data_IF_548166004808
#
_entry.id   IF_548166004808
#
_cell.length_a   1.000
_cell.length_b   1.000
_cell.length_c   1.000
_cell.angle_alpha   90.00
_cell.angle_beta   90.00
_cell.angle_gamma   90.00
#
_symmetry.space_group_name_H-M   'P 1'
#
loop_
_entity.id
_entity.type
_entity.pdbx_description
1 polymer ?
#
# COMPACT_ATOMS: atom_id res chain seq x y z
N UNK A 1 -16.91 -14.56 16.26
CA UNK A 1 -15.57 -15.49 15.68
C UNK A 1 -14.07 -14.10 15.82
N UNK A 2 -12.90 -14.89 16.51
CA UNK A 2 -12.01 -14.30 16.66
C UNK A 2 -10.94 -14.78 15.77
N UNK A 3 -10.53 -13.08 15.01
CA UNK A 3 -9.49 -13.34 13.80
C UNK A 3 -8.01 -12.67 14.21
N UNK A 4 -6.87 -13.39 14.46
CA UNK A 4 -5.55 -13.39 13.99
C UNK A 4 -4.91 -12.47 12.93
N UNK A 5 -4.81 -11.67 12.78
CA UNK A 5 -4.25 -10.83 11.34
C UNK A 5 -2.53 -10.63 11.92
N UNK A 6 -1.78 -11.58 10.88
CA UNK A 6 -0.18 -11.87 11.47
C UNK A 6 0.58 -11.03 10.47
N UNK A 7 1.34 -9.86 10.70
CA UNK A 7 2.07 -9.08 9.71
C UNK A 7 3.49 -9.36 10.21
N UNK A 8 4.37 -9.87 9.21
CA UNK A 8 5.60 -9.63 9.82
C UNK A 8 6.34 -8.56 9.78
N UNK A 9 6.06 -7.63 9.09
CA UNK A 9 6.65 -6.32 9.56
C UNK A 9 6.10 -5.14 10.39
N UNK A 10 7.28 -4.44 10.90
CA UNK A 10 7.11 -3.59 12.03
C UNK A 10 6.23 -2.53 11.88
N UNK A 11 5.14 -2.41 12.59
CA UNK A 11 3.44 -1.26 12.48
C UNK A 11 3.97 0.02 12.59
N UNK A 12 5.42 0.13 13.40
CA UNK A 12 5.82 1.77 13.65
C UNK A 12 6.34 2.35 12.60
N UNK A 13 6.60 1.57 11.48
CA UNK A 13 7.35 1.82 10.19
C UNK A 13 6.28 1.49 9.01
N UNK A 14 6.45 2.66 8.19
CA UNK A 14 5.36 3.18 7.46
C UNK A 14 5.69 2.20 6.12
N UNK A 15 4.08 1.61 5.35
CA UNK A 15 4.68 0.58 4.49
C UNK A 15 3.50 0.29 4.15
N UNK A 16 3.49 0.22 2.41
CA UNK A 16 1.92 -0.83 1.94
C UNK A 16 1.55 -1.62 2.75
N UNK A 17 1.95 -2.51 2.87
CA UNK A 17 1.52 -4.39 3.75
C UNK A 17 1.13 -3.51 5.29
N UNK A 18 2.02 -3.07 6.08
CA UNK A 18 1.71 -2.44 7.02
C UNK A 18 0.26 -1.52 6.93
N UNK A 19 -0.03 -0.61 6.47
CA UNK A 19 -1.49 0.45 6.26
C UNK A 19 -2.38 -1.04 5.56
N UNK A 20 -2.20 -1.74 4.70
CA UNK A 20 -3.70 -2.85 4.49
C UNK A 20 -3.73 -3.38 5.67
N UNK A 21 -2.94 -3.72 6.24
CA UNK A 21 -2.97 -4.80 7.80
C UNK A 21 -4.16 -4.01 8.98
N UNK A 22 -3.66 -2.42 8.93
CA UNK A 22 -4.22 -1.57 10.00
C UNK A 22 -5.16 -1.54 9.38
N UNK A 23 -5.45 -0.84 8.41
CA UNK A 23 -6.63 -0.68 7.81
C UNK A 23 -8.24 -1.49 8.07
N UNK A 24 -7.34 -2.77 7.57
CA UNK A 24 -8.30 -3.97 7.51
C UNK A 24 -8.63 -4.40 9.17
N UNK A 25 -7.84 -4.25 9.83
CA UNK A 25 -8.35 -4.49 11.36
C UNK A 25 -9.03 -3.72 12.01
N UNK A 26 -9.12 -2.14 11.61
CA UNK A 26 -10.03 -1.19 11.86
C UNK A 26 -11.01 -1.68 11.07
N UNK A 27 -11.48 -1.56 10.11
CA UNK A 27 -12.79 -2.11 9.16
C UNK A 27 -13.26 -3.68 10.20
N UNK A 28 -12.80 -4.42 9.98
CA UNK A 28 -13.65 -5.67 10.65
C UNK A 28 -13.74 -5.40 12.00
N UNK A 29 -13.02 -4.43 12.52
CA UNK A 29 -13.62 -4.06 13.80
C UNK A 29 -14.72 -3.39 14.16
N UNK A 30 -14.95 -2.50 12.92
CA UNK A 30 -16.37 -1.61 12.88
C UNK A 30 -17.53 -2.42 12.20
N UNK A 31 -16.88 -3.55 11.52
CA UNK A 31 -18.22 -4.66 10.97
C UNK A 31 -18.21 -5.47 12.41
N UNK A 32 -17.78 -4.95 13.71
CA UNK A 32 -18.26 -6.07 14.35
C UNK A 32 -17.59 -7.22 14.86
N UNK A 33 -16.53 -7.63 14.37
CA UNK A 33 -15.54 -8.78 13.98
C UNK A 33 -14.65 -8.54 15.67
N UNK A 34 -14.41 -9.54 16.35
CA UNK A 34 -12.93 -9.68 17.30
C UNK A 34 -11.47 -9.92 16.68
N UNK A 35 -11.22 -8.83 16.34
CA UNK A 35 -9.88 -8.72 15.61
C UNK A 35 -8.91 -8.09 16.61
N UNK A 36 -7.64 -9.22 16.27
CA UNK A 36 -6.24 -8.94 17.35
C UNK A 36 -5.03 -9.14 16.01
N UNK A 37 -4.37 -7.57 16.13
CA UNK A 37 -2.97 -8.26 15.18
C UNK A 37 -2.01 -8.40 16.19
N UNK A 38 -1.01 -9.29 15.31
CA UNK A 38 0.13 -9.92 15.81
C UNK A 38 1.44 -9.23 14.80
N UNK A 39 2.69 -8.39 15.52
CA UNK A 39 3.05 -7.88 14.76
C UNK A 39 4.48 -7.56 15.36
N UNK A 40 5.57 -7.00 14.67
CA UNK A 40 6.61 -6.43 15.25
C UNK A 40 6.54 -4.79 14.98
N UNK A 41 6.93 -4.54 16.37
CA UNK A 41 6.71 -2.91 16.92
C UNK A 41 8.42 -2.20 17.82
N UNK A 42 8.61 -1.16 17.00
CA UNK A 42 9.55 -0.69 17.28
C UNK A 42 10.04 0.62 18.15
N UNK A 43 8.72 0.62 18.76
CA UNK A 43 7.52 1.66 20.14
C UNK A 43 6.62 1.40 20.12
N UNK A 44 5.72 2.24 20.40
CA UNK A 44 4.61 1.92 20.86
C UNK A 44 3.45 1.58 19.81
N UNK A 45 2.39 0.51 19.95
CA UNK A 45 1.65 -0.42 18.99
C UNK A 45 0.38 0.93 18.57
N UNK A 46 0.66 1.27 17.39
CA UNK A 46 -0.35 2.02 16.86
C UNK A 46 -1.88 2.13 16.61
N UNK A 47 -2.29 1.16 17.29
CA UNK A 47 -3.73 0.94 17.60
C UNK A 47 -3.75 -0.31 18.50
N UNK A 48 -4.69 -0.16 19.51
CA UNK A 48 -4.60 -1.06 20.65
C UNK A 48 -5.09 -2.33 20.61
N UNK A 49 -5.56 -2.95 19.14
CA UNK A 49 -5.73 -4.16 18.89
C UNK A 49 -4.28 -4.87 18.79
N UNK A 50 -2.95 -4.24 18.42
CA UNK A 50 -2.25 -4.24 18.07
C UNK A 50 -1.33 -5.52 19.25
N UNK A 51 -0.78 -6.32 19.30
CA UNK A 51 -0.24 -7.34 20.26
C UNK A 51 1.33 -6.76 19.64
N UNK A 52 2.54 -6.62 20.43
CA UNK A 52 3.74 -6.08 19.85
C UNK A 52 4.41 -7.24 20.11
N UNK A 53 5.45 -8.00 19.07
CA UNK A 53 6.08 -9.16 18.98
C UNK A 53 7.44 -8.99 19.44
N UNK A 54 7.67 -7.46 19.60
CA UNK A 54 9.52 -7.10 19.75
C UNK A 54 9.88 -6.71 18.28
N UNK A 55 10.96 -5.73 18.32
CA UNK A 55 11.58 -4.78 17.71
C UNK A 55 12.17 -5.51 16.14
N UNK A 56 12.38 -4.93 15.53
CA UNK A 56 12.25 -5.30 14.23
C UNK A 56 14.06 -4.94 13.77
N UNK A 57 14.49 -6.05 12.85
CA UNK A 57 15.81 -5.47 12.34
C UNK A 57 15.59 -5.45 10.71
N UNK A 58 16.39 -4.37 10.21
CA UNK A 58 16.35 -3.71 8.83
C UNK A 58 16.91 -4.96 8.06
N UNK A 59 15.99 -5.55 6.66
CA UNK A 59 16.36 -6.70 6.20
C UNK A 59 16.49 -6.28 5.09
N UNK A 60 17.30 -6.37 4.08
CA UNK A 60 17.63 -6.40 2.71
C UNK A 60 16.23 -7.08 1.90
N UNK A 61 15.51 -6.60 1.26
CA UNK A 61 14.66 -7.22 0.15
C UNK A 61 14.12 -6.93 -1.10
N UNK A 62 14.56 -6.99 -2.13
CA UNK A 62 14.31 -6.80 -3.55
C UNK A 62 14.12 -4.75 -3.74
N UNK A 63 15.51 -4.52 -3.45
CA UNK A 63 15.89 -3.19 -3.81
C UNK A 63 15.57 -2.03 -2.73
N UNK A 64 14.78 -3.15 -1.44
CA UNK A 64 13.92 -2.09 -0.31
C UNK A 64 14.43 -2.80 1.09
N UNK A 65 14.31 -2.12 2.15
CA UNK A 65 14.14 -2.52 3.21
C UNK A 65 12.94 -2.96 3.85
N UNK A 66 12.98 -3.79 4.55
CA UNK A 66 11.99 -4.54 5.05
C UNK A 66 12.34 -4.91 6.76
N UNK A 67 11.40 -4.22 7.61
CA UNK A 67 11.30 -4.33 8.98
C UNK A 67 11.23 -5.42 9.44
N UNK A 68 11.76 -6.68 9.87
CA UNK A 68 11.54 -7.60 10.39
C UNK A 68 11.88 -8.13 11.54
N UNK A 69 11.27 -9.25 11.90
CA UNK A 69 11.55 -9.60 13.43
C UNK A 69 12.61 -11.51 13.22
N UNK A 70 13.14 -11.83 13.02
CA UNK A 70 13.37 -13.27 13.25
C UNK A 70 13.93 -13.75 14.36
N UNK A 71 14.29 -13.00 15.34
CA UNK A 71 15.05 -13.27 16.11
C UNK A 71 13.70 -14.14 17.24
N UNK A 72 14.77 -15.25 18.41
CA UNK A 72 13.99 -16.20 18.89
C UNK A 72 12.97 -15.67 20.00
N UNK A 73 13.26 -14.46 20.57
CA UNK A 73 12.44 -13.69 21.22
C UNK A 73 10.94 -13.27 20.85
N UNK A 74 11.35 -13.13 19.63
CA UNK A 74 9.71 -12.52 18.59
C UNK A 74 9.08 -14.19 18.29
N UNK A 75 9.96 -15.19 17.80
CA UNK A 75 8.97 -16.48 17.93
C UNK A 75 8.47 -16.74 18.91
N UNK A 76 8.86 -16.72 20.33
CA UNK A 76 8.05 -17.09 21.76
C UNK A 76 7.02 -16.10 21.83
N UNK A 77 7.28 -15.51 21.67
CA UNK A 77 6.07 -14.08 22.13
C UNK A 77 4.98 -14.25 21.04
N UNK A 78 5.53 -14.54 19.58
CA UNK A 78 4.48 -15.19 18.60
C UNK A 78 3.45 -16.01 19.16
N UNK A 79 4.35 -17.44 19.59
CA UNK A 79 3.63 -18.85 20.09
C UNK A 79 2.76 -18.56 21.27
N UNK A 80 3.09 -17.53 21.86
CA UNK A 80 2.57 -17.29 23.51
C UNK A 80 1.30 -16.42 23.02
N UNK A 81 1.18 -15.49 22.00
CA UNK A 81 0.31 -15.02 21.66
C UNK A 81 -0.88 -15.51 20.71
N UNK A 82 -0.18 -16.84 20.57
CA UNK A 82 -1.28 -17.57 19.76
C UNK A 82 -2.30 -18.29 20.64
N UNK A 83 -1.17 -19.09 21.61
CA UNK A 83 -1.95 -19.78 23.12
C UNK A 83 -3.07 -18.83 23.39
N UNK A 84 -2.92 -17.75 23.99
CA UNK A 84 -3.53 -16.75 25.20
C UNK A 84 -4.60 -16.27 24.24
N UNK A 85 -4.48 -16.55 22.68
CA UNK A 85 -5.32 -15.67 22.07
C UNK A 85 -6.86 -16.75 21.82
N UNK A 86 -6.63 -17.75 21.49
CA UNK A 86 -7.72 -18.82 20.89
C UNK A 86 -7.90 -18.33 19.78
N UNK A 87 -7.71 -18.18 18.77
CA UNK A 87 -8.00 -17.39 16.92
C UNK A 87 -8.93 -18.80 16.70
N UNK A 88 -10.18 -18.20 15.93
CA UNK A 88 -10.88 -19.29 15.50
C UNK A 88 -10.29 -19.23 14.05
N UNK A 89 -9.57 -17.88 13.43
CA UNK A 89 -8.77 -18.04 11.72
C UNK A 89 -8.28 -17.45 12.01
N UNK A 90 -6.58 -17.85 11.52
CA UNK A 90 -5.20 -16.77 11.76
C UNK A 90 -4.93 -16.34 9.68
N UNK A 91 -5.06 -15.07 9.65
CA UNK A 91 -4.78 -14.40 8.58
C UNK A 91 -3.46 -14.08 8.67
N UNK A 92 -2.45 -14.59 7.76
CA UNK A 92 -1.14 -14.33 7.64
C UNK A 92 -0.59 -13.36 6.49
N UNK A 93 -0.23 -11.84 6.48
CA UNK A 93 0.09 -11.06 5.36
C UNK A 93 1.52 -11.43 5.27
N UNK A 94 1.96 -11.60 3.59
CA UNK A 94 3.37 -12.25 3.44
C UNK A 94 3.70 -13.89 4.44
N UNK A 95 2.77 -14.76 4.28
CA UNK A 95 2.72 -15.65 4.75
C UNK A 95 4.37 -16.53 5.43
N UNK A 96 5.30 -16.14 3.97
CA UNK A 96 6.65 -17.33 4.06
C UNK A 96 7.87 -16.04 4.48
N UNK A 97 7.61 -14.95 5.03
CA UNK A 97 8.55 -13.93 5.20
C UNK A 97 9.32 -14.54 6.88
N UNK A 98 10.36 -14.21 7.19
CA UNK A 98 10.84 -14.84 8.75
C UNK A 98 10.54 -14.04 9.87
N UNK A 99 10.05 -14.89 10.89
CA UNK A 99 9.11 -13.95 11.66
C UNK A 99 8.26 -14.25 12.46
N UNK A 100 6.93 -13.70 12.83
CA UNK A 100 5.88 -14.05 13.48
C UNK A 100 5.37 -14.81 12.44
N UNK A 101 5.47 -14.65 10.86
CA UNK A 101 4.25 -15.38 9.92
C UNK A 101 4.32 -16.74 9.66
N UNK A 102 6.12 -17.31 9.74
CA UNK A 102 6.73 -18.29 9.31
C UNK A 102 6.48 -19.04 10.63
N UNK A 103 6.32 -18.28 12.04
CA UNK A 103 6.36 -18.84 13.17
C UNK A 103 4.70 -19.76 13.32
N UNK A 104 4.34 -18.76 13.13
CA UNK A 104 2.32 -19.26 12.62
C UNK A 104 2.29 -19.85 11.98
N UNK A 105 2.89 -20.40 10.78
CA UNK A 105 2.27 -21.36 9.88
C UNK A 105 2.61 -22.68 10.28
N UNK A 106 4.20 -22.50 11.45
CA UNK A 106 4.95 -23.90 11.85
C UNK A 106 3.78 -24.22 12.86
N UNK A 107 3.68 -22.96 13.61
CA UNK A 107 2.57 -23.65 14.85
C UNK A 107 1.00 -24.25 14.83
N UNK A 108 0.78 -23.78 13.65
CA UNK A 108 -0.84 -24.04 13.19
C UNK A 108 -1.80 -24.60 14.21
N UNK A 109 -2.26 -23.37 15.05
CA UNK A 109 -3.46 -23.62 15.99
C UNK A 109 -4.73 -23.66 15.55
N UNK A 110 -4.81 -22.79 14.16
CA UNK A 110 -6.23 -22.95 13.69
C UNK A 110 -5.96 -23.03 12.45
N UNK A 111 -7.03 -22.40 11.54
CA UNK A 111 -7.40 -22.29 10.41
C UNK A 111 -6.23 -21.49 9.69
N UNK A 112 -6.08 -21.14 8.64
CA UNK A 112 -4.49 -20.84 8.30
C UNK A 112 -5.34 -19.79 6.72
N UNK A 113 -5.29 -18.69 6.74
CA UNK A 113 -5.44 -17.80 5.16
C UNK A 113 -4.23 -16.92 5.52
N UNK A 114 -3.31 -16.85 3.83
CA UNK A 114 -2.26 -16.22 4.05
C UNK A 114 -2.68 -15.35 2.80
N UNK A 115 -2.45 -13.98 2.61
CA UNK A 115 -2.43 -13.20 1.78
C UNK A 115 -0.81 -12.57 1.34
N UNK A 116 -0.74 -12.68 -0.33
CA UNK A 116 0.64 -12.44 -0.57
C UNK A 116 0.66 -11.06 -1.18
N UNK A 117 1.72 -10.01 -1.26
CA UNK A 117 1.78 -9.13 -1.63
C UNK A 117 2.40 -8.98 -2.43
N UNK A 118 3.67 -9.62 -2.36
CA UNK A 118 5.13 -9.32 -3.27
C UNK A 118 4.89 -10.05 -4.54
N UNK A 119 5.46 -9.21 -5.37
CA UNK A 119 5.42 -8.34 -7.30
C UNK A 119 6.96 -8.91 -7.10
N UNK A 120 7.27 -9.81 -8.32
CA UNK A 120 9.00 -10.00 -9.00
C UNK A 120 9.49 -10.93 -8.49
N UNK A 121 10.27 -11.37 -8.96
CA UNK A 121 11.36 -12.41 -8.65
C UNK A 121 11.76 -12.38 -6.87
N UNK A 122 11.50 -13.69 -6.68
CA UNK A 122 12.29 -13.88 -4.94
C UNK A 122 13.81 -14.89 -5.14
N UNK A 123 14.92 -14.13 -4.87
CA UNK A 123 15.82 -15.25 -4.32
C UNK A 123 15.83 -15.94 -3.65
N UNK A 124 14.92 -15.74 -2.83
CA UNK A 124 14.49 -16.43 -0.94
C UNK A 124 13.21 -17.80 -1.80
N UNK A 125 12.65 -17.32 -2.54
CA UNK A 125 11.44 -18.23 -3.08
C UNK A 125 13.02 -19.17 -4.55
N UNK A 126 13.11 -19.06 -4.76
CA UNK A 126 14.55 -19.47 -5.97
C UNK A 126 15.28 -20.73 -5.26
N UNK A 127 15.78 -20.58 -4.28
CA UNK A 127 16.99 -21.33 -3.38
C UNK A 127 16.11 -22.23 -2.45
N UNK A 128 15.26 -21.89 -1.52
CA UNK A 128 14.87 -22.86 -0.53
C UNK A 128 13.37 -23.38 -1.28
N UNK A 129 13.04 -23.46 -2.43
CA UNK A 129 11.76 -24.25 -3.59
C UNK A 129 11.14 -25.02 -2.67
N UNK A 130 11.79 -26.68 -1.86
CA UNK A 130 10.77 -27.71 -1.52
C UNK A 130 10.21 -27.09 -0.08
N UNK A 131 11.46 -26.59 0.98
CA UNK A 131 10.90 -26.00 1.98
C UNK A 131 9.49 -24.61 2.03
N UNK A 132 9.73 -23.86 1.18
CA UNK A 132 8.72 -22.66 0.82
C UNK A 132 7.54 -23.67 0.39
N UNK A 133 7.62 -24.77 -0.34
CA UNK A 133 6.42 -25.12 -0.98
C UNK A 133 5.61 -25.97 0.21
N UNK A 134 6.48 -26.58 0.91
CA UNK A 134 5.98 -27.49 2.03
C UNK A 134 5.24 -26.15 3.50
N UNK A 135 6.01 -25.49 3.37
CA UNK A 135 5.19 -24.23 4.11
C UNK A 135 3.83 -23.53 3.48
N UNK A 136 3.98 -23.32 2.28
CA UNK A 136 2.87 -22.72 1.92
C UNK A 136 1.35 -23.50 1.88
N UNK A 137 1.91 -24.78 1.55
CA UNK A 137 0.89 -26.07 1.59
C UNK A 137 0.23 -26.15 3.25
N UNK A 138 0.25 -25.47 4.07
CA UNK A 138 -0.20 -25.21 5.38
C UNK A 138 -1.03 -24.30 5.84
N UNK A 139 -1.30 -23.21 4.23
CA UNK A 139 -2.56 -22.49 4.19
C UNK A 139 -3.20 -23.09 4.02
N UNK A 140 -4.54 -22.77 4.55
CA UNK A 140 -6.15 -23.80 3.99
C UNK A 140 -6.73 -23.04 3.19
N UNK A 141 -6.47 -21.23 3.05
CA UNK A 141 -6.72 -20.55 1.87
C UNK A 141 -5.52 -19.70 1.45
N UNK A 142 -5.60 -19.05 0.26
CA UNK A 142 -4.37 -17.94 -0.30
C UNK A 142 -5.35 -17.46 -0.98
N UNK A 143 -5.24 -16.21 -0.79
CA UNK A 143 -4.71 -14.82 -1.62
C UNK A 143 -3.79 -14.10 -2.16
N UNK A 144 -3.81 -13.39 -3.46
CA UNK A 144 -2.59 -12.75 -3.73
C UNK A 144 -3.68 -11.49 -3.89
N UNK A 145 -2.84 -10.11 -4.08
CA UNK A 145 -3.49 -8.98 -3.85
C UNK A 145 -3.39 -8.36 -5.07
N UNK A 146 -2.94 -8.78 -6.04
CA UNK A 146 -2.65 -8.15 -7.66
C UNK A 146 -2.61 -9.53 -8.65
N UNK A 147 -2.54 -9.57 -9.66
CA UNK A 147 -2.35 -9.93 -11.18
C UNK A 147 -0.63 -10.54 -10.89
N UNK A 148 0.35 -9.42 -10.74
CA UNK A 148 1.30 -9.80 -10.24
C UNK A 148 2.06 -10.36 -9.45
N UNK A 149 1.53 -10.28 -7.99
CA UNK A 149 1.41 -11.16 -6.73
C UNK A 149 1.17 -13.05 -6.79
N UNK A 150 -0.28 -12.59 -7.74
CA UNK A 150 -0.64 -14.19 -8.20
C UNK A 150 0.34 -14.66 -8.94
N UNK A 151 0.90 -14.27 -10.42
CA UNK A 151 1.98 -14.93 -10.79
C UNK A 151 3.07 -15.64 -10.18
N UNK A 152 3.32 -14.25 -9.48
CA UNK A 152 4.99 -14.64 -8.98
C UNK A 152 4.81 -15.72 -7.43
N UNK A 153 3.68 -16.06 -6.99
CA UNK A 153 2.99 -16.83 -6.16
C UNK A 153 2.86 -17.78 -6.69
N UNK A 154 2.20 -18.60 -7.72
CA UNK A 154 1.79 -19.64 -8.25
C UNK A 154 3.27 -20.32 -9.26
N UNK A 155 4.04 -18.91 -9.35
CA UNK A 155 5.17 -19.83 -10.01
C UNK A 155 6.39 -20.32 -9.42
N UNK A 156 6.22 -19.61 -7.87
CA UNK A 156 7.41 -20.02 -6.87
C UNK A 156 6.49 -21.44 -5.87
N UNK A 157 5.26 -21.22 -5.67
CA UNK A 157 4.87 -22.18 -4.84
C UNK A 157 4.00 -23.23 -5.12
N UNK A 158 3.58 -22.96 -6.84
CA UNK A 158 2.35 -23.67 -7.31
C UNK A 158 0.97 -23.15 -6.08
N UNK A 159 -0.20 -24.34 -6.57
CA UNK A 159 -1.79 -24.29 -5.92
C UNK A 159 -2.47 -23.35 -6.32
N UNK A 160 -3.47 -22.99 -6.07
CA UNK A 160 -4.63 -22.30 -6.37
C UNK A 160 -4.44 -21.12 -4.93
N UNK A 161 -5.07 -19.88 -6.08
CA UNK A 161 -5.18 -18.25 -5.14
C UNK A 161 -6.19 -17.90 -5.42
N UNK A 162 -7.25 -17.33 -4.33
CA UNK A 162 -8.27 -16.16 -4.76
C UNK A 162 -7.82 -15.26 -4.69
N UNK A 163 -7.74 -14.38 -6.13
CA UNK A 163 -7.79 -12.69 -5.99
C UNK A 163 -8.92 -12.12 -5.10
N UNK A 164 -7.83 -11.28 -4.22
CA UNK A 164 -8.43 -9.58 -3.91
C UNK A 164 -7.11 -8.51 -3.40
N UNK A 165 -7.94 -7.75 -4.18
CA UNK A 165 -7.56 -6.69 -4.46
C UNK A 165 -7.07 -6.24 -3.04
N UNK A 166 -5.99 -4.79 -2.73
CA UNK A 166 -5.72 -3.87 -2.02
C UNK A 166 -7.09 -3.28 -1.73
N UNK A 167 -7.34 -2.83 -0.52
CA UNK A 167 -8.24 -2.05 -0.37
C UNK A 167 -7.99 -0.46 0.44
N UNK A 168 -8.50 0.52 -0.04
CA UNK A 168 -8.63 1.56 1.10
C UNK A 168 -9.91 1.89 2.05
N UNK A 169 -9.35 2.94 2.86
CA UNK A 169 -10.03 3.39 3.76
C UNK A 169 -11.03 4.49 2.56
N UNK A 170 -11.41 4.67 1.97
CA UNK A 170 -12.42 5.78 1.11
C UNK A 170 -12.74 6.99 1.94
N UNK A 171 -13.60 6.63 2.80
CA UNK A 171 -14.10 7.91 3.64
C UNK A 171 -12.96 8.63 4.40
N UNK A 172 -11.86 8.13 4.78
CA UNK A 172 -11.06 8.81 5.21
C UNK A 172 -9.98 9.86 4.36
N UNK A 173 -10.12 9.55 3.31
CA UNK A 173 -9.54 10.31 2.10
C UNK A 173 -11.02 11.62 1.94
N UNK A 174 -12.18 11.07 1.50
CA UNK A 174 -13.40 11.64 0.91
C UNK A 174 -13.32 12.67 2.07
N UNK A 175 -13.75 12.76 3.60
CA UNK A 175 -14.25 13.25 4.79
C UNK A 175 -12.26 13.59 5.06
N UNK A 176 -11.70 13.95 4.68
CA UNK A 176 -10.51 14.97 5.15
C UNK A 176 -10.86 16.21 5.07
N UNK A 177 -10.34 17.09 5.73
CA UNK A 177 -10.46 18.24 5.82
C UNK A 177 -9.54 18.76 4.50
N UNK A 178 -9.81 19.93 3.64
CA UNK A 178 -8.69 19.82 2.53
C UNK A 178 -7.53 20.95 3.27
N UNK A 179 -6.30 20.65 2.73
CA UNK A 179 -5.29 21.23 3.58
C UNK A 179 -5.20 22.47 2.09
N UNK A 180 -5.52 24.01 2.85
CA UNK A 180 -4.97 25.29 2.26
C UNK A 180 -4.76 25.36 1.09
N UNK A 181 -4.77 26.01 -0.68
CA UNK A 181 -3.98 25.78 -1.23
C UNK A 181 -4.37 27.57 -1.93
N UNK A 182 -3.45 27.92 -2.03
CA UNK A 182 -3.13 29.21 -2.76
C UNK A 182 -3.97 29.60 -3.86
N UNK A 183 -3.84 28.10 -4.99
CA UNK A 183 -3.65 28.29 -6.12
C UNK A 183 -3.59 27.37 -7.08
N UNK A 184 -3.69 26.53 -8.42
CA UNK A 184 -3.92 25.31 -8.68
C UNK A 184 -2.37 24.45 -8.36
N UNK A 185 -2.86 23.46 -7.82
CA UNK A 185 -1.76 22.68 -6.90
C UNK A 185 -1.95 21.25 -7.29
N UNK A 186 -0.45 21.15 -7.54
CA UNK A 186 -0.41 19.77 -8.03
C UNK A 186 0.30 18.88 -6.59
N UNK A 187 0.36 17.43 -6.41
CA UNK A 187 0.45 16.94 -5.11
C UNK A 187 1.15 15.45 -5.15
N UNK A 188 2.50 15.52 -4.96
CA UNK A 188 3.03 14.33 -5.23
C UNK A 188 3.65 13.91 -3.25
N UNK A 189 3.53 12.40 -3.23
CA UNK A 189 4.13 12.12 -1.86
C UNK A 189 4.65 10.08 -2.63
N UNK A 190 5.70 10.18 -1.83
CA UNK A 190 6.34 8.83 -2.14
C UNK A 190 7.83 9.22 -1.33
N UNK A 191 8.68 7.77 -1.03
CA UNK A 191 10.01 7.90 -1.36
C UNK A 191 10.57 8.57 -2.24
N UNK A 192 11.74 9.67 -2.24
CA UNK A 192 12.38 10.09 -2.80
C UNK A 192 13.61 9.34 -3.25
N UNK A 193 12.92 8.01 -4.65
CA UNK A 193 14.05 7.03 -4.87
C UNK A 193 13.66 7.43 -6.45
N UNK A 194 14.72 7.15 -7.19
CA UNK A 194 14.80 7.36 -8.44
C UNK A 194 13.80 7.03 -9.16
N UNK A 195 13.31 5.63 -8.54
CA UNK A 195 11.65 4.67 -9.38
C UNK A 195 10.75 5.01 -9.19
N UNK A 196 10.71 6.25 -8.13
CA UNK A 196 9.20 6.92 -8.29
C UNK A 196 9.00 8.08 -8.58
N UNK A 197 10.27 8.59 -9.73
CA UNK A 197 9.91 9.67 -10.52
C UNK A 197 10.20 11.20 -10.36
N UNK A 198 10.08 11.49 -8.75
CA UNK A 198 10.34 12.74 -8.30
C UNK A 198 10.91 13.91 -9.60
N UNK A 199 11.94 13.75 -9.67
CA UNK A 199 12.63 14.42 -10.60
C UNK A 199 11.90 14.64 -12.34
N UNK A 200 11.47 13.54 -12.33
CA UNK A 200 10.24 13.86 -14.15
C UNK A 200 9.19 14.52 -13.71
N UNK A 201 8.45 14.92 -12.48
CA UNK A 201 7.54 15.82 -12.03
C UNK A 201 8.34 17.29 -11.84
N UNK A 202 9.35 17.17 -11.52
CA UNK A 202 10.44 18.69 -10.95
C UNK A 202 10.89 19.24 -12.48
N UNK A 203 11.16 18.44 -13.70
CA UNK A 203 11.92 19.07 -14.54
C UNK A 203 10.49 18.88 -15.54
N UNK A 204 9.37 18.74 -15.30
CA UNK A 204 8.37 19.16 -15.99
C UNK A 204 7.70 20.15 -15.64
N UNK A 205 7.96 21.11 -14.46
CA UNK A 205 7.81 22.77 -14.12
C UNK A 205 7.98 23.76 -15.17
N UNK A 206 8.97 23.70 -16.01
CA UNK A 206 9.02 24.10 -17.08
C UNK A 206 8.18 25.08 -17.87
N UNK A 207 7.48 23.90 -17.88
CA UNK A 207 6.66 23.93 -18.74
C UNK A 207 4.97 24.07 -18.35
N UNK A 208 4.75 24.23 -17.43
CA UNK A 208 3.39 24.71 -15.94
C UNK A 208 3.56 25.95 -16.06
N UNK A 209 2.38 26.71 -16.10
CA UNK A 209 2.18 28.33 -15.57
C UNK A 209 2.70 28.35 -14.14
N UNK A 210 3.03 29.65 -14.00
CA UNK A 210 4.31 30.10 -12.42
C UNK A 210 3.07 30.13 -11.08
N UNK A 211 2.23 30.19 -11.44
CA UNK A 211 1.15 30.01 -10.57
C UNK A 211 0.59 28.78 -9.98
N UNK A 212 0.79 27.71 -10.48
CA UNK A 212 1.07 26.42 -10.07
C UNK A 212 1.82 26.24 -8.78
N UNK A 213 1.28 25.46 -7.61
CA UNK A 213 1.93 25.01 -6.61
C UNK A 213 2.29 23.23 -6.56
N UNK A 214 3.43 23.21 -6.60
CA UNK A 214 3.61 21.98 -6.26
C UNK A 214 4.14 21.30 -4.91
N UNK A 215 3.27 20.72 -3.95
CA UNK A 215 3.73 19.88 -2.94
C UNK A 215 4.53 19.02 -3.09
N UNK A 216 5.60 18.83 -2.18
CA UNK A 216 6.20 17.40 -2.22
C UNK A 216 6.80 17.36 -1.16
N UNK A 217 5.44 15.77 -0.90
CA UNK A 217 5.56 15.09 0.26
C UNK A 217 6.74 13.58 0.45
N UNK A 218 7.18 13.13 1.67
CA UNK A 218 8.07 12.34 1.72
C UNK A 218 9.15 12.83 1.65
N UNK A 219 10.38 11.88 2.15
CA UNK A 219 11.86 11.58 1.83
C UNK A 219 12.70 10.61 1.43
N UNK A 220 13.69 10.97 1.39
CA UNK A 220 14.57 9.97 0.73
C UNK A 220 16.19 9.89 0.24
N UNK A 221 17.01 8.86 -0.52
CA UNK A 221 17.84 9.25 -1.16
C UNK A 221 18.66 10.54 -2.07
N UNK A 222 17.52 10.55 -2.63
CA UNK A 222 17.55 11.87 -3.73
C UNK A 222 16.97 12.75 -3.42
N UNK A 223 16.30 13.11 -2.00
CA UNK A 223 15.81 14.47 -1.55
C UNK A 223 16.84 15.85 -1.27
N UNK A 224 18.09 15.72 -0.91
CA UNK A 224 19.05 16.85 -1.25
C UNK A 224 19.84 17.24 -2.18
N UNK A 225 19.97 16.11 -3.33
CA UNK A 225 20.07 16.39 -4.88
C UNK A 225 19.21 17.02 -5.29
N UNK A 226 17.79 16.78 -5.72
CA UNK A 226 16.71 17.47 -5.76
C UNK A 226 16.22 18.70 -5.01
N UNK A 227 16.91 19.05 -4.56
CA UNK A 227 16.16 20.37 -3.83
C UNK A 227 17.48 21.33 -4.21
N UNK A 228 18.95 20.78 -3.95
CA UNK A 228 20.03 21.65 -4.69
C UNK A 228 19.95 21.81 -6.26
N UNK A 229 19.34 20.85 -7.38
CA UNK A 229 18.71 21.26 -8.77
C UNK A 229 17.31 22.60 -8.63
N UNK A 230 16.35 21.62 -8.17
CA UNK A 230 14.87 22.79 -7.87
C UNK A 230 14.61 23.72 -7.20
N UNK A 231 15.53 23.19 -5.62
CA UNK A 231 15.40 24.10 -4.82
C UNK A 231 14.88 25.84 -4.55
N UNK A 232 15.64 26.38 -5.93
CA UNK A 232 15.66 28.12 -5.99
C UNK A 232 14.12 28.01 -6.97
N UNK A 233 13.17 27.16 -7.31
CA UNK A 233 11.50 27.35 -8.00
C UNK A 233 10.56 27.56 -6.72
N UNK A 234 10.40 28.89 -6.70
CA UNK A 234 9.39 28.87 -6.10
C UNK A 234 7.68 28.13 -5.40
N UNK A 235 7.37 27.97 -6.55
CA UNK A 235 6.06 26.99 -6.86
C UNK A 235 6.40 25.48 -5.95
N UNK A 236 8.20 25.17 -5.53
CA UNK A 236 8.22 24.25 -5.05
C UNK A 236 7.55 24.32 -3.20
N UNK A 237 6.92 23.72 -2.67
CA UNK A 237 7.10 23.31 -1.09
C UNK A 237 7.33 21.91 -1.20
N UNK A 238 8.44 21.84 -0.10
CA UNK A 238 9.11 20.90 0.37
C UNK A 238 8.34 20.71 2.08
N UNK A 239 7.35 19.31 1.56
CA UNK A 239 6.53 19.36 2.95
C UNK A 239 7.61 18.27 4.21
N UNK A 240 8.79 17.74 3.44
CA UNK A 240 9.26 16.30 4.25
C UNK A 240 7.70 15.38 4.69
N UNK A 241 8.49 14.78 6.03
CA UNK A 241 7.20 13.23 6.21
C UNK A 241 6.33 14.21 6.96
N UNK A 242 4.97 13.02 6.29
CA UNK A 242 3.74 13.75 6.36
C UNK A 242 3.01 12.50 7.72
N UNK A 243 2.33 12.82 8.16
CA UNK A 243 1.44 12.23 9.09
C UNK A 243 0.50 11.79 8.11
N UNK A 244 0.15 10.28 7.72
CA UNK A 244 -1.01 9.69 7.39
C UNK A 244 -2.57 10.86 7.03
N UNK A 245 -2.65 11.69 8.40
CA UNK A 245 -4.17 12.75 8.33
C UNK A 245 -3.42 13.77 7.15
N UNK A 246 -2.20 13.75 7.33
CA UNK A 246 -1.63 15.58 6.58
C UNK A 246 -1.88 14.96 5.07
N UNK A 247 -1.37 13.57 4.68
CA UNK A 247 -1.76 13.12 3.40
C UNK A 247 -3.12 13.11 3.04
N UNK A 248 -3.77 13.08 3.86
CA UNK A 248 -5.12 12.76 3.23
C UNK A 248 -5.76 14.25 3.21
N UNK A 249 -5.34 15.14 4.04
CA UNK A 249 -5.40 16.44 3.74
C UNK A 249 -4.90 16.89 2.54
N UNK A 250 -3.79 16.86 2.35
CA UNK A 250 -2.86 16.98 1.48
C UNK A 250 -3.62 16.82 -0.36
N UNK A 251 -3.75 15.37 -0.14
CA UNK A 251 -4.72 14.87 -1.42
C UNK A 251 -6.25 15.46 -1.51
N UNK A 252 -6.64 16.23 -0.54
CA UNK A 252 -8.51 16.47 -0.76
C UNK A 252 -8.04 17.80 -0.72
N UNK A 253 -7.01 18.53 -0.63
CA UNK A 253 -7.13 19.68 -0.96
C UNK A 253 -5.80 20.32 -2.27
N UNK A 254 -5.45 19.39 -2.99
CA UNK A 254 -5.15 19.07 -4.47
C UNK A 254 -6.00 18.82 -5.60
N UNK A 255 -5.44 19.89 -6.43
CA UNK A 255 -6.01 19.61 -7.97
C UNK A 255 -5.71 18.69 -8.97
N UNK A 256 -4.50 18.06 -8.98
CA UNK A 256 -3.91 17.15 -9.62
C UNK A 256 -2.92 16.12 -8.35
N UNK A 257 -3.27 15.00 -8.43
CA UNK A 257 -2.10 14.10 -7.67
C UNK A 257 -1.25 13.23 -8.89
N UNK A 258 0.06 13.78 -8.62
CA UNK A 258 0.84 13.56 -9.19
C UNK A 258 2.02 12.15 -9.15
N UNK A 259 1.84 10.96 -9.89
CA UNK A 259 2.14 9.66 -9.69
C UNK A 259 3.03 9.31 -10.73
N UNK A 260 4.75 9.96 -10.70
CA UNK A 260 5.16 9.74 -11.92
C UNK A 260 6.75 8.64 -12.05
N UNK A 261 6.20 7.80 -11.52
CA UNK A 261 6.81 6.76 -11.12
C UNK A 261 7.44 5.85 -12.56
N UNK A 262 9.07 5.66 -12.39
CA UNK A 262 9.48 5.04 -13.46
C UNK A 262 9.07 3.46 -13.67
N UNK A 263 9.02 2.84 -12.99
CA UNK A 263 8.98 1.59 -12.13
C UNK A 263 8.55 0.79 -10.68
N UNK A 264 8.12 -0.64 -10.48
CA UNK A 264 8.71 -1.01 -9.31
C UNK A 264 6.77 -0.96 -8.39
N UNK A 265 5.95 0.03 -8.77
CA UNK A 265 4.58 -0.30 -8.30
C UNK A 265 3.82 -1.06 -8.76
N UNK A 266 3.45 -2.00 -8.01
CA UNK A 266 3.06 -3.24 -8.23
C UNK A 266 1.31 -3.17 -8.33
N UNK A 267 0.71 -2.24 -8.00
CA UNK A 267 -0.98 -2.23 -7.61
C UNK A 267 -1.20 -0.75 -7.55
N UNK A 268 -0.95 0.29 -7.35
CA UNK A 268 -1.24 1.75 -6.97
C UNK A 268 -1.99 2.28 -6.02
N UNK A 269 -1.77 1.67 -4.80
CA UNK A 269 -2.87 2.41 -3.79
C UNK A 269 -2.95 3.59 -3.74
N UNK A 270 -1.91 4.19 -4.24
CA UNK A 270 -1.79 5.59 -3.42
C UNK A 270 -2.98 6.37 -5.03
N UNK A 271 -3.23 5.53 -5.71
CA UNK A 271 -3.92 6.26 -6.76
C UNK A 271 -5.61 5.97 -6.26
N UNK A 272 -5.70 4.98 -5.85
CA UNK A 272 -6.77 4.87 -5.36
C UNK A 272 -7.22 6.04 -4.35
N UNK A 273 -6.08 6.44 -3.73
CA UNK A 273 -6.24 7.46 -2.48
C UNK A 273 -6.38 8.74 -2.45
N UNK A 274 -5.74 8.99 -4.00
CA UNK A 274 -6.04 10.48 -4.43
C UNK A 274 -7.61 10.35 -5.47
N UNK A 275 -8.01 9.19 -5.84
CA UNK A 275 -9.21 9.42 -6.20
C UNK A 275 -10.58 9.29 -5.40
N UNK A 276 -10.08 8.85 -4.12
CA UNK A 276 -11.02 9.33 -3.27
C UNK A 276 -10.83 10.22 -2.32
N UNK A 277 -10.09 11.08 -2.02
CA UNK A 277 -10.15 12.19 -2.26
C UNK A 277 -10.42 13.33 -3.35
N UNK A 278 -10.44 13.16 -4.56
CA UNK A 278 -11.58 13.70 -5.37
C UNK A 278 -10.22 14.81 -6.60
N UNK A 279 -9.37 14.43 -6.20
CA UNK A 279 -8.31 14.92 -7.18
C UNK A 279 -8.07 14.10 -8.44
N UNK A 280 -7.84 14.72 -9.24
CA UNK A 280 -7.23 14.51 -10.63
C UNK A 280 -6.28 13.68 -10.38
N UNK A 281 -6.17 12.33 -10.70
CA UNK A 281 -4.87 11.25 -11.15
C UNK A 281 -3.96 11.57 -12.42
N UNK A 282 -2.98 12.20 -12.26
CA UNK A 282 -1.61 12.08 -13.71
C UNK A 282 -0.38 10.93 -12.89
N UNK A 283 -0.31 10.07 -14.06
CA UNK A 283 0.80 9.19 -13.66
C UNK A 283 1.24 8.37 -14.49
N UNK A 284 2.19 7.72 -14.24
CA UNK A 284 2.92 6.91 -15.04
C UNK A 284 2.23 5.72 -15.58
N UNK A 285 2.16 5.27 -17.14
CA UNK A 285 1.54 4.09 -17.61
C UNK A 285 2.08 3.24 -17.38
N UNK A 286 2.36 2.56 -15.83
CA UNK A 286 3.12 1.43 -15.42
C UNK A 286 1.74 0.28 -15.39
N UNK A 287 2.35 -1.03 -15.69
CA UNK A 287 1.25 -2.50 -15.49
C UNK A 287 0.70 -2.59 -14.05
N UNK A 288 1.16 -2.42 -13.07
CA UNK A 288 0.95 -2.09 -11.67
C UNK A 288 -0.23 -1.50 -11.40
N UNK A 289 0.08 -0.25 -11.94
CA UNK A 289 -1.27 0.96 -11.65
C UNK A 289 -2.31 0.92 -13.03
N UNK A 290 -2.17 -0.18 -14.18
CA UNK A 290 -3.55 -0.41 -14.86
C UNK A 290 -4.62 -1.55 -14.23
N UNK A 291 -4.09 -1.60 -12.77
CA UNK A 291 -4.66 -2.44 -11.59
C UNK A 291 -5.95 -1.69 -11.32
N UNK A 292 -6.02 -0.55 -11.46
CA UNK A 292 -6.60 0.23 -10.57
C UNK A 292 -6.84 1.46 -11.21
N UNK A 293 -6.60 1.97 -12.37
CA UNK A 293 -6.27 3.27 -13.60
C UNK A 293 -6.51 3.02 -14.93
N UNK A 294 -7.79 3.84 -15.87
CA UNK A 294 -7.89 3.43 -16.85
C UNK A 294 -7.75 4.75 -17.49
N UNK A 295 -6.64 5.08 -18.37
CA UNK A 295 -6.29 6.41 -19.42
C UNK A 295 -8.07 6.81 -19.47
N UNK A 296 -7.73 8.28 -19.48
CA UNK A 296 -8.97 8.84 -19.96
C UNK A 296 -10.42 8.60 -19.76
N UNK A 297 -10.33 7.99 -18.39
CA UNK A 297 -11.77 7.49 -17.89
C UNK A 297 -11.35 7.89 -16.28
N UNK A 298 -10.96 7.23 -15.73
CA UNK A 298 -10.43 7.93 -14.29
C UNK A 298 -9.22 8.69 -13.92
N UNK A 299 -8.16 8.37 -14.49
CA UNK A 299 -6.98 9.38 -14.45
C UNK A 299 -6.65 9.62 -16.37
N UNK A 300 -5.46 10.10 -15.92
CA UNK A 300 -4.69 11.03 -17.09
C UNK A 300 -2.96 9.59 -17.39
N UNK A 301 -2.44 8.48 -17.99
CA UNK A 301 -1.63 8.02 -17.59
C UNK A 301 -0.57 8.44 -18.90
N UNK A 302 0.63 9.19 -18.50
CA UNK A 302 1.52 9.38 -18.81
C UNK A 302 2.63 8.32 -19.49
N UNK A 303 3.66 8.08 -20.85
CA UNK A 303 4.76 7.23 -20.58
C UNK A 303 5.90 7.65 -19.74
N UNK A 304 6.29 6.91 -18.63
CA UNK A 304 7.25 6.78 -17.92
C UNK A 304 8.53 7.47 -18.31
N UNK A 305 8.88 8.36 -17.74
CA UNK A 305 10.12 9.30 -17.47
C UNK A 305 9.89 10.42 -18.10
N UNK A 306 8.90 10.52 -19.55
CA UNK A 306 9.05 11.72 -19.85
C UNK A 306 8.04 12.82 -19.54
N UNK A 307 8.81 13.72 -19.03
CA UNK A 307 8.72 15.15 -18.67
C UNK A 307 8.19 15.93 -19.48
N UNK A 308 7.87 16.16 -20.67
CA UNK A 308 7.29 16.86 -21.68
C UNK A 308 5.65 16.70 -21.90
N UNK A 309 5.70 14.94 -21.79
CA UNK A 309 4.02 14.34 -21.94
C UNK A 309 3.71 14.34 -20.51
N UNK A 310 4.39 14.51 -19.48
CA UNK A 310 3.62 14.72 -18.04
C UNK A 310 3.09 16.34 -17.93
N UNK A 311 3.96 17.41 -18.74
CA UNK A 311 3.33 18.30 -18.33
C UNK A 311 2.11 18.46 -19.14
N UNK A 312 2.59 18.68 -20.28
CA UNK A 312 1.29 18.24 -20.97
C UNK A 312 -0.72 17.97 -20.38
N UNK A 313 -0.03 16.48 -19.58
CA UNK A 313 -0.98 15.81 -19.22
C UNK A 313 -1.57 16.59 -17.70
N UNK A 314 -0.39 17.24 -17.00
CA UNK A 314 -0.73 18.04 -16.17
C UNK A 314 -1.19 19.41 -16.55
N UNK A 315 -0.71 19.91 -17.33
CA UNK A 315 -1.67 20.98 -17.88
C UNK A 315 -3.20 20.63 -18.36
N UNK A 316 -3.33 19.80 -18.71
CA UNK A 316 -5.10 19.36 -19.37
C UNK A 316 -5.89 19.11 -17.65
N UNK A 317 -4.99 18.44 -17.01
CA UNK A 317 -5.89 18.52 -15.64
C UNK A 317 -5.53 19.61 -15.06
N UNK A 318 -5.41 20.22 -14.89
CA UNK A 318 -5.64 21.97 -14.25
C UNK A 318 -6.93 22.35 -14.93
N UNK A 319 -6.86 22.78 -16.25
CA UNK A 319 -7.20 23.91 -17.23
C UNK A 319 -8.88 22.92 -18.09
N UNK A 320 -8.89 21.86 -18.06
CA UNK A 320 -9.96 21.09 -18.93
C UNK A 320 -11.30 21.21 -17.70
N UNK A 321 -11.61 21.70 -17.62
CA UNK A 321 -13.13 22.21 -16.35
C UNK A 321 -13.94 20.34 -16.48
N UNK A 322 -14.11 20.10 -17.59
CA UNK A 322 -15.91 19.42 -18.50
C UNK A 322 -14.57 17.89 -18.21
N UNK A 323 -13.21 17.81 -18.75
CA UNK A 323 -12.41 16.36 -18.20
C UNK A 323 -12.24 16.30 -16.78
N UNK A 324 -11.71 17.55 -16.07
CA UNK A 324 -11.63 17.27 -14.45
C UNK A 324 -12.68 16.93 -14.22
N UNK A 325 -14.27 17.08 -14.23
CA UNK A 325 -15.32 16.64 -13.75
C UNK A 325 -15.65 14.93 -14.17
N UNK A 326 -15.40 14.57 -15.15
CA UNK A 326 -15.74 13.17 -15.66
C UNK A 326 -14.55 12.45 -15.20
N UNK A 327 -13.30 12.46 -15.16
CA UNK A 327 -12.33 12.19 -14.49
C UNK A 327 -12.43 11.44 -13.01
N UNK A 328 -13.25 12.63 -12.05
CA UNK A 328 -13.02 12.73 -10.79
C UNK A 328 -14.32 11.86 -10.43
N UNK A 329 -15.68 11.98 -11.26
CA UNK A 329 -16.58 11.10 -10.98
C UNK A 329 -16.75 10.13 -11.47
N UNK A 330 -15.85 9.56 -12.54
CA UNK A 330 -15.48 7.63 -12.49
C UNK A 330 -14.32 7.54 -11.60
N UNK A 331 -13.25 8.13 -11.22
CA UNK A 331 -12.24 8.06 -10.09
C UNK A 331 -12.75 8.04 -8.71
N UNK A 332 -13.98 8.76 -8.31
CA UNK A 332 -14.73 7.96 -7.06
C UNK A 332 -15.68 6.63 -6.92
N UNK A 333 -15.77 6.31 -8.33
CA UNK A 333 -16.62 5.36 -8.54
C UNK A 333 -15.59 4.06 -8.64
N UNK A 334 -14.72 4.07 -8.92
CA UNK A 334 -12.89 3.39 -8.93
C UNK A 334 -13.23 3.07 -7.40
N UNK A 335 -12.66 4.06 -7.27
CA UNK A 335 -12.10 3.56 -5.46
C UNK A 335 -13.22 3.24 -4.52
N UNK A 336 -14.72 3.72 -4.83
CA UNK A 336 -15.28 2.32 -4.22
C UNK A 336 -15.32 1.22 -4.26
N UNK A 337 -14.71 0.58 -5.53
CA UNK A 337 -14.72 -0.49 -5.64
C UNK A 337 -13.82 -0.98 -5.00
N UNK A 338 -12.81 -0.52 -4.69
CA UNK A 338 -11.24 -1.18 -3.56
C UNK A 338 -11.46 -0.50 -2.04
N UNK A 339 -12.65 -0.09 -1.75
CA UNK A 339 -13.07 0.21 -0.45
C UNK A 339 -12.50 -0.93 0.49
N UNK A 340 -11.79 -0.36 1.45
CA UNK A 340 -11.69 -1.65 2.56
C UNK A 340 -13.05 -2.40 3.08
N UNK A 341 -14.23 -1.55 3.06
CA UNK A 341 -15.02 -2.18 3.62
C UNK A 341 -15.56 -3.61 2.99
N UNK A 342 -15.88 -3.49 1.56
CA UNK A 342 -16.02 -4.50 0.29
C UNK A 342 -14.92 -5.49 0.79
N UNK A 343 -13.71 -5.22 1.02
CA UNK A 343 -12.37 -6.09 0.86
C UNK A 343 -12.46 -7.06 2.27
N UNK A 344 -12.82 -6.20 3.60
CA UNK A 344 -13.23 -6.61 4.32
C UNK A 344 -14.77 -7.83 4.73
N UNK A 345 -15.56 -7.42 4.05
CA UNK A 345 -17.07 -8.22 3.97
C UNK A 345 -16.26 -9.22 3.10
N UNK A 346 -15.41 -9.33 2.11
CA UNK A 346 -14.69 -10.59 1.06
C UNK A 346 -13.99 -11.48 2.26
N UNK A 347 -13.33 -10.95 2.68
CA UNK A 347 -12.38 -11.39 4.18
C UNK A 347 -13.21 -12.49 5.15
N UNK A 348 -14.40 -11.43 5.21
CA UNK A 348 -15.49 -12.27 6.44
C UNK A 348 -15.73 -13.51 5.94
N UNK A 349 -16.62 -13.69 4.55
CA UNK A 349 -16.79 -15.10 3.64
C UNK A 349 -16.22 -15.72 4.11
N UNK A 350 -14.83 -15.45 3.87
CA UNK A 350 -13.09 -16.56 3.57
C UNK A 350 -13.33 -17.10 5.25
N UNK A 351 -13.30 -16.08 6.13
CA UNK A 351 -12.98 -16.41 7.49
C UNK A 351 -13.79 -17.48 7.91
N UNK A 352 -15.26 -17.36 7.55
CA UNK A 352 -16.37 -18.14 7.92
C UNK A 352 -16.57 -19.10 7.30
N UNK A 353 -15.92 -19.76 5.94
CA UNK A 353 -15.79 -20.77 5.41
C UNK A 353 -15.00 -21.93 6.16
N UNK A 354 -13.57 -20.79 6.72
CA UNK A 354 -12.57 -21.55 7.29
C UNK A 354 -12.65 -21.96 9.06
N UNK A 355 -13.75 -21.34 9.46
CA UNK A 355 -13.97 -22.03 11.15
C UNK A 355 -15.16 -22.98 10.92
N UNK A 356 -15.75 -22.83 9.90
CA UNK A 356 -16.87 -24.00 9.77
C UNK A 356 -16.14 -25.38 10.23
N UNK A 357 -16.45 -26.56 11.23
CA UNK A 357 -15.72 -27.75 11.20
C UNK A 357 -15.84 -28.25 10.02
N UNK A 358 -15.22 -29.28 9.43
CA UNK A 358 -15.35 -29.67 8.28
C UNK A 358 -16.60 -31.53 8.38
#
# INVERSE_FOLDING_TARGET
MRIGLVCPYSLTIPGGVQAQVLGLARTLRALGTDVRVLAPCDGPPPDPCVTPLGASVPTASNGSVAPLAPDPAAQLRTIRALRDEAFDVLHLHEPLAPGPTMTTLLFRNAPMLGTFHRSGDSAAYAVAKPGVRWLARRLDLRCAVSKDALATARHALGGTYEMLFNGIEVERFAKATPAPSAGPTIFFIGRHEERKGLAVLLDSLRHLPTEVTVWVGGTGPQTEALRARHGGDPRIEWLGRLSDDEVAARMRGADVFCAPSLHGDSFGVVLLEAMAAGAVVVASALEGYANVATDGVDSLLTPPGESDGLAAALTRALDDGPLRRDLIAAAEVRAQQFSMVRLAEAYVERYERLARPA
#
